data_IF_513505494522
#
_entry.id   IF_513505494522
#
_cell.length_a   1.000
_cell.length_b   1.000
_cell.length_c   1.000
_cell.angle_alpha   90.00
_cell.angle_beta   90.00
_cell.angle_gamma   90.00
#
_symmetry.space_group_name_H-M   'P 1'
#
loop_
_entity.id
_entity.type
_entity.pdbx_description
1 polymer ?
#
# COMPACT_ATOMS: atom_id res chain seq x y z
N UNK A 1 -6.83 -16.60 -4.26
CA UNK A 1 -6.12 -17.39 -3.83
C UNK A 1 -4.06 -16.78 -4.38
N UNK A 2 -4.09 -15.95 -3.32
CA UNK A 2 -2.54 -14.87 -3.34
C UNK A 2 -1.79 -15.99 -2.88
N UNK A 3 -0.68 -16.84 -3.94
CA UNK A 3 0.01 -17.50 -3.32
C UNK A 3 1.12 -16.22 -2.79
N UNK A 4 1.21 -16.38 -1.25
CA UNK A 4 2.42 -15.60 -0.59
C UNK A 4 3.44 -15.97 -1.56
N UNK A 5 4.11 -14.98 -2.23
CA UNK A 5 5.70 -14.89 -3.03
C UNK A 5 6.43 -15.46 -1.77
N UNK A 6 7.25 -16.63 -2.33
CA UNK A 6 8.09 -17.45 -1.51
C UNK A 6 9.26 -16.34 -1.94
N UNK A 7 9.95 -16.09 -0.81
CA UNK A 7 11.35 -15.54 -0.93
C UNK A 7 11.55 -16.95 -1.73
N UNK A 8 12.59 -16.55 -2.89
CA UNK A 8 13.52 -17.33 -3.51
C UNK A 8 14.73 -18.57 -2.70
N UNK A 9 13.93 -19.92 -2.92
CA UNK A 9 15.04 -20.21 -1.86
C UNK A 9 16.08 -19.77 -1.82
N UNK A 10 16.98 -19.71 -3.17
CA UNK A 10 18.25 -19.04 -3.45
C UNK A 10 18.43 -17.56 -2.64
N UNK A 11 17.60 -17.36 -1.97
CA UNK A 11 17.83 -15.84 -1.27
C UNK A 11 17.91 -16.19 0.32
N UNK A 12 17.31 -16.66 0.84
CA UNK A 12 17.75 -17.71 2.12
C UNK A 12 18.88 -18.14 2.30
N UNK A 13 18.87 -19.52 1.50
CA UNK A 13 20.48 -19.83 1.33
C UNK A 13 21.83 -18.78 1.07
N UNK A 14 21.42 -17.84 0.39
CA UNK A 14 22.39 -16.99 0.12
C UNK A 14 22.59 -16.19 1.08
N UNK A 15 21.71 -15.55 2.53
CA UNK A 15 21.72 -15.30 3.27
C UNK A 15 22.40 -16.33 4.59
N UNK A 16 22.44 -17.83 4.39
CA UNK A 16 22.85 -18.33 5.22
C UNK A 16 24.15 -18.52 5.33
N UNK A 17 24.97 -18.78 3.68
CA UNK A 17 26.04 -18.57 3.28
C UNK A 17 26.98 -17.25 3.65
N UNK A 18 26.47 -16.41 3.77
CA UNK A 18 27.02 -14.91 3.92
C UNK A 18 27.26 -14.76 5.52
N UNK A 19 26.43 -14.92 6.25
CA UNK A 19 26.69 -15.21 7.88
C UNK A 19 27.01 -16.47 7.91
N UNK A 20 27.83 -17.53 7.60
CA UNK A 20 28.95 -18.21 7.87
C UNK A 20 30.29 -17.46 7.63
N UNK A 21 30.13 -17.11 6.17
CA UNK A 21 31.59 -16.41 5.92
C UNK A 21 31.66 -15.28 6.83
N UNK A 22 30.88 -13.99 6.98
CA UNK A 22 31.42 -13.17 8.10
C UNK A 22 31.87 -14.14 9.30
N UNK A 23 31.15 -15.29 9.78
CA UNK A 23 31.20 -15.68 10.81
C UNK A 23 32.67 -16.20 10.90
N UNK A 24 33.28 -16.53 9.90
CA UNK A 24 34.53 -17.27 9.51
C UNK A 24 35.67 -16.16 9.37
N UNK A 25 35.53 -14.80 9.41
CA UNK A 25 36.25 -13.62 9.40
C UNK A 25 36.15 -13.01 10.32
N UNK A 26 35.43 -13.53 11.63
CA UNK A 26 35.76 -12.81 12.74
C UNK A 26 36.19 -13.83 13.63
N UNK A 27 36.89 -15.12 13.19
CA UNK A 27 37.63 -16.06 13.99
C UNK A 27 39.16 -15.87 13.26
N UNK A 28 39.70 -14.90 12.74
CA UNK A 28 41.10 -15.09 12.46
C UNK A 28 41.79 -15.39 13.91
N UNK A 29 42.89 -16.28 14.20
CA UNK A 29 43.27 -16.15 15.35
C UNK A 29 44.95 -15.87 14.80
N UNK A 30 45.75 -14.88 15.13
CA UNK A 30 46.37 -14.67 14.59
C UNK A 30 47.51 -15.64 15.23
N UNK A 31 48.66 -16.43 14.22
CA UNK A 31 49.71 -17.19 14.35
C UNK A 31 50.52 -16.27 15.52
N UNK A 32 51.13 -17.18 16.49
CA UNK A 32 52.22 -16.49 17.23
C UNK A 32 53.58 -17.03 16.37
N UNK A 33 53.99 -15.55 16.03
CA UNK A 33 55.61 -15.56 15.49
C UNK A 33 56.57 -15.03 16.24
N UNK A 34 57.60 -15.82 15.72
CA UNK A 34 58.83 -15.71 16.65
C UNK A 34 60.01 -14.67 15.57
N UNK A 35 59.53 -14.64 14.74
CA UNK A 35 61.02 -14.14 13.35
C UNK A 35 60.05 -13.02 12.52
N UNK A 36 60.53 -12.10 11.63
CA UNK A 36 60.61 -11.13 10.94
C UNK A 36 59.12 -11.15 9.72
N UNK A 37 59.97 -12.58 9.35
CA UNK A 37 59.38 -13.21 7.81
C UNK A 37 58.00 -13.38 8.07
N UNK A 38 57.45 -14.31 9.60
CA UNK A 38 56.69 -15.06 9.87
C UNK A 38 55.26 -13.57 10.48
N UNK A 39 56.16 -12.44 10.96
CA UNK A 39 55.19 -11.34 11.15
C UNK A 39 54.44 -10.64 9.97
N UNK A 40 55.59 -10.10 9.14
CA UNK A 40 55.10 -9.91 7.96
C UNK A 40 54.02 -10.80 7.50
N UNK A 41 54.16 -11.79 6.85
CA UNK A 41 53.31 -12.77 6.77
C UNK A 41 51.45 -13.36 7.15
N UNK A 42 51.94 -12.75 8.24
CA UNK A 42 50.63 -12.41 9.65
C UNK A 42 50.11 -10.83 9.42
N UNK A 43 50.72 -10.10 9.42
CA UNK A 43 49.88 -8.87 8.96
C UNK A 43 49.28 -8.47 7.69
N UNK A 44 50.10 -9.74 6.60
CA UNK A 44 49.60 -9.56 5.28
C UNK A 44 47.99 -10.33 5.57
N UNK A 45 48.16 -11.31 5.82
CA UNK A 45 46.59 -12.37 6.31
C UNK A 45 45.67 -11.33 7.27
N UNK A 46 46.10 -10.88 7.87
CA UNK A 46 45.52 -10.15 8.91
C UNK A 46 44.20 -8.65 8.23
N UNK A 47 45.42 -8.00 7.26
CA UNK A 47 45.30 -7.06 6.30
C UNK A 47 43.80 -7.26 5.37
N UNK A 48 44.61 -8.66 4.72
CA UNK A 48 43.57 -9.14 3.36
C UNK A 48 42.66 -9.95 4.15
N UNK A 49 42.14 -10.23 5.91
CA UNK A 49 40.99 -11.00 5.92
C UNK A 49 40.21 -9.69 6.52
N UNK A 50 40.24 -8.69 7.13
CA UNK A 50 39.59 -7.13 7.08
C UNK A 50 39.57 -6.46 6.30
N UNK A 51 40.22 -6.18 5.26
CA UNK A 51 40.13 -5.28 3.83
C UNK A 51 38.61 -5.96 2.88
N UNK A 52 38.86 -7.53 2.70
CA UNK A 52 37.91 -8.19 1.56
C UNK A 52 36.79 -7.72 2.06
N UNK A 53 36.10 -8.42 3.12
CA UNK A 53 34.58 -8.03 3.99
C UNK A 53 34.38 -6.81 3.93
N UNK A 54 35.25 -6.20 4.33
CA UNK A 54 35.01 -4.36 4.26
C UNK A 54 34.85 -3.65 2.33
N UNK A 55 35.43 -4.25 2.13
CA UNK A 55 35.08 -4.01 0.25
C UNK A 55 34.15 -4.65 -0.09
N UNK A 56 33.89 -5.70 -0.06
CA UNK A 56 32.66 -6.75 -0.35
C UNK A 56 31.00 -5.78 0.41
N UNK A 57 31.34 -5.46 1.78
CA UNK A 57 30.03 -4.62 2.38
C UNK A 57 29.78 -3.51 1.38
N UNK A 58 31.27 -3.01 1.34
CA UNK A 58 30.79 -1.40 0.96
C UNK A 58 30.82 -1.61 -0.94
N UNK A 59 30.82 -2.24 -1.33
CA UNK A 59 30.29 -2.92 -2.96
C UNK A 59 28.40 -3.52 -3.15
N UNK A 60 28.47 -4.34 -2.06
CA UNK A 60 27.05 -4.68 -1.96
C UNK A 60 26.08 -3.67 -1.14
N UNK A 61 26.26 -1.98 -0.20
CA UNK A 61 25.91 -1.48 -0.05
C UNK A 61 25.87 -0.18 -1.08
N UNK A 62 27.00 0.07 -2.20
CA UNK A 62 26.69 0.68 -3.28
C UNK A 62 25.92 -0.04 -3.93
N UNK A 63 25.87 -1.24 -4.41
CA UNK A 63 24.97 -1.83 -5.20
C UNK A 63 23.33 -1.87 -4.77
N UNK A 64 23.14 -2.12 -3.64
CA UNK A 64 22.17 -1.72 -3.08
C UNK A 64 21.67 -0.02 -3.02
N UNK A 65 22.55 0.50 -2.87
CA UNK A 65 22.01 2.35 -2.81
C UNK A 65 22.14 2.77 -4.38
N UNK A 66 23.01 2.03 -5.70
CA UNK A 66 22.78 2.50 -7.06
C UNK A 66 21.14 2.69 -7.37
N UNK A 67 21.07 4.01 -7.54
CA UNK A 67 19.96 4.76 -8.61
C UNK A 67 19.71 3.81 -9.47
N UNK A 68 17.99 3.41 -9.72
CA UNK A 68 17.37 2.28 -11.03
C UNK A 68 18.70 3.40 -12.15
N UNK A 69 18.52 2.37 -13.00
CA UNK A 69 19.29 2.87 -14.71
C UNK A 69 18.64 3.85 -15.27
N UNK A 70 19.13 4.95 -15.28
CA UNK A 70 18.69 5.85 -16.02
C UNK A 70 17.92 5.81 -17.50
N UNK A 71 17.99 4.52 -18.08
CA UNK A 71 17.42 3.81 -18.82
C UNK A 71 15.69 3.65 -18.78
N UNK A 72 15.67 3.10 -17.85
CA UNK A 72 14.23 3.22 -17.28
C UNK A 72 13.47 4.02 -17.08
N UNK A 73 14.27 5.32 -16.51
CA UNK A 73 13.43 6.61 -16.67
C UNK A 73 13.35 7.10 -18.09
N UNK A 74 14.01 7.10 -18.68
CA UNK A 74 14.09 7.68 -19.86
C UNK A 74 12.89 6.62 -20.89
N UNK A 75 12.94 5.44 -20.44
CA UNK A 75 11.86 4.39 -21.62
C UNK A 75 9.83 5.09 -21.20
N UNK A 76 10.13 6.21 -20.05
CA UNK A 76 8.77 6.36 -19.66
C UNK A 76 8.12 4.52 -19.00
N UNK A 77 9.26 3.93 -18.59
CA UNK A 77 8.64 2.74 -17.19
C UNK A 77 8.48 3.25 -16.01
N UNK A 78 9.29 3.67 -15.39
CA UNK A 78 9.44 4.27 -14.20
C UNK A 78 8.59 5.61 -13.77
N UNK A 79 7.43 5.44 -13.16
CA UNK A 79 6.70 6.89 -12.77
C UNK A 79 7.03 6.82 -11.54
N UNK A 80 7.55 8.49 -11.08
CA UNK A 80 7.23 8.92 -9.65
C UNK A 80 6.33 9.41 -9.70
N UNK A 81 5.37 8.96 -8.55
CA UNK A 81 4.69 9.78 -7.67
C UNK A 81 4.93 11.19 -7.24
N UNK A 82 5.12 12.36 -7.48
CA UNK A 82 5.06 13.36 -7.14
C UNK A 82 5.44 13.84 -5.83
N UNK A 83 4.57 13.69 -4.75
CA UNK A 83 3.92 13.18 -3.48
C UNK A 83 4.68 12.45 -2.50
N UNK A 84 4.68 11.20 -3.11
CA UNK A 84 4.93 10.27 -2.37
C UNK A 84 6.83 9.91 -2.81
N UNK A 85 7.50 10.63 -4.00
CA UNK A 85 8.54 10.18 -4.54
C UNK A 85 8.27 8.26 -3.97
N UNK A 86 7.43 7.92 -4.60
CA UNK A 86 7.33 6.22 -4.52
C UNK A 86 7.94 6.38 -6.06
N UNK A 87 8.17 5.08 -6.81
CA UNK A 87 8.58 4.99 -8.21
C UNK A 87 7.93 3.52 -8.04
N UNK A 88 6.90 3.48 -9.49
CA UNK A 88 6.16 2.66 -9.90
C UNK A 88 6.93 2.27 -11.04
N UNK A 89 6.97 0.98 -11.50
CA UNK A 89 7.16 0.33 -12.86
C UNK A 89 5.96 -0.40 -13.57
N UNK A 90 5.34 0.52 -14.75
CA UNK A 90 4.44 0.13 -15.41
C UNK A 90 4.86 -1.04 -16.20
N UNK A 91 4.05 -1.92 -16.80
CA UNK A 91 4.15 -2.70 -17.98
C UNK A 91 4.35 -2.50 -19.38
N UNK A 92 5.30 -3.27 -19.83
CA UNK A 92 5.90 -2.65 -21.13
C UNK A 92 4.67 -2.06 -21.97
N UNK A 93 4.95 -0.82 -22.39
CA UNK A 93 3.87 -0.22 -23.80
C UNK A 93 2.68 0.30 -23.29
N UNK A 94 2.51 0.20 -21.93
CA UNK A 94 1.20 0.80 -21.11
C UNK A 94 1.71 2.14 -20.61
N UNK A 95 1.09 3.52 -20.84
CA UNK A 95 0.85 4.68 -19.99
C UNK A 95 -0.14 4.84 -18.86
N UNK A 96 0.48 5.03 -17.93
CA UNK A 96 -0.43 5.79 -16.75
C UNK A 96 -1.26 6.48 -17.22
N UNK A 97 -2.65 6.50 -16.29
CA UNK A 97 -3.77 7.12 -16.17
C UNK A 97 -3.56 8.23 -15.75
N UNK A 98 -3.60 9.72 -16.56
CA UNK A 98 -3.22 10.49 -15.02
C UNK A 98 -4.46 11.50 -15.46
N UNK A 99 -4.94 12.44 -14.59
CA UNK A 99 -6.29 12.63 -14.20
C UNK A 99 -6.16 14.37 -14.74
N UNK A 100 -6.93 15.00 -15.00
CA UNK A 100 -6.92 16.63 -15.49
C UNK A 100 -6.05 17.59 -14.45
N UNK A 101 -5.54 17.26 -13.43
CA UNK A 101 -4.50 18.32 -12.78
C UNK A 101 -2.87 17.32 -13.32
N UNK A 102 -2.86 16.70 -14.23
CA UNK A 102 -1.24 15.99 -14.44
C UNK A 102 -1.22 14.64 -12.98
N UNK A 103 -2.03 14.86 -12.25
CA UNK A 103 -2.20 13.60 -10.98
C UNK A 103 -2.17 12.14 -11.93
N UNK A 104 -1.84 11.19 -10.86
CA UNK A 104 -1.67 9.75 -10.90
C UNK A 104 -2.82 9.14 -10.85
N UNK A 105 -3.97 7.98 -11.56
CA UNK A 105 -4.87 7.16 -11.14
C UNK A 105 -4.25 6.60 -10.43
N UNK A 106 -5.28 5.86 -9.66
CA UNK A 106 -5.04 4.58 -8.99
C UNK A 106 -6.11 4.04 -8.87
N UNK A 107 -5.59 2.37 -9.16
CA UNK A 107 -6.91 0.75 -8.68
C UNK A 107 -6.29 0.84 -7.10
N UNK A 108 -7.41 1.23 -6.22
CA UNK A 108 -7.60 0.17 -5.05
C UNK A 108 -7.58 -1.36 -4.81
N UNK A 109 -6.10 -2.14 -4.71
CA UNK A 109 -6.53 -3.53 -4.53
C UNK A 109 -6.40 -3.78 -3.31
N UNK A 110 -5.16 -3.42 -2.36
CA UNK A 110 -5.35 -3.28 -0.87
C UNK A 110 -4.90 -2.43 -0.10
N UNK A 111 -4.30 -2.08 0.44
CA UNK A 111 -3.33 -1.09 1.08
C UNK A 111 -2.38 0.31 0.04
N UNK A 112 -2.02 -0.52 -0.83
CA UNK A 112 -0.93 -0.37 -1.94
C UNK A 112 -1.78 0.36 -2.95
N UNK A 113 -1.95 1.98 -3.50
CA UNK A 113 -2.57 2.36 -4.51
C UNK A 113 -1.72 1.40 -5.98
N UNK A 114 -2.20 1.38 -6.94
CA UNK A 114 -1.34 0.93 -8.14
C UNK A 114 -2.10 1.81 -9.55
N UNK A 115 -0.67 2.39 -9.60
CA UNK A 115 -1.37 2.84 -11.07
C UNK A 115 -1.95 2.38 -12.26
N UNK A 116 -2.71 2.94 -12.61
CA UNK A 116 -4.06 2.33 -13.80
C UNK A 116 -3.60 2.52 -14.85
N UNK A 117 -3.87 2.01 -16.57
CA UNK A 117 -3.27 2.25 -17.64
C UNK A 117 -4.70 3.29 -17.98
N UNK A 118 -4.06 3.92 -19.07
CA UNK A 118 -4.98 5.28 -19.61
C UNK A 118 -6.38 4.79 -20.22
N UNK A 119 -6.40 3.78 -20.84
CA UNK A 119 -7.76 2.89 -21.19
C UNK A 119 -8.59 2.18 -20.45
N UNK A 120 -8.01 2.21 -18.98
CA UNK A 120 -8.85 1.67 -18.46
C UNK A 120 -10.63 1.69 -17.98
N UNK A 121 -11.01 0.75 -18.21
CA UNK A 121 -12.75 0.54 -17.50
C UNK A 121 -12.98 1.16 -16.48
N UNK A 122 -13.98 2.16 -15.76
CA UNK A 122 -14.67 2.17 -14.56
C UNK A 122 -15.01 3.47 -14.26
N UNK A 123 -15.20 3.83 -13.09
CA UNK A 123 -15.48 5.86 -12.49
C UNK A 123 -14.57 5.81 -12.13
N UNK A 124 -13.84 7.13 -12.40
CA UNK A 124 -13.21 7.71 -11.67
C UNK A 124 -13.76 8.56 -10.23
N UNK A 125 -12.84 8.94 -8.90
CA UNK A 125 -13.25 8.97 -8.14
C UNK A 125 -12.16 9.59 -7.52
N UNK A 126 -12.29 10.80 -6.63
CA UNK A 126 -11.73 11.43 -5.99
C UNK A 126 -12.11 10.87 -4.34
N UNK A 127 -11.09 10.63 -3.88
CA UNK A 127 -10.86 10.40 -2.44
C UNK A 127 -9.93 11.15 -1.90
N UNK A 128 -10.32 11.64 -0.56
CA UNK A 128 -9.16 12.40 0.41
C UNK A 128 -8.29 11.31 1.39
N UNK A 129 -7.23 11.12 0.76
CA UNK A 129 -5.92 10.71 1.66
C UNK A 129 -4.79 11.49 1.66
N UNK A 130 -4.06 10.63 2.63
CA UNK A 130 -2.56 11.45 3.14
C UNK A 130 -2.46 11.28 4.55
N UNK A 131 -2.03 12.49 5.41
CA UNK A 131 -1.58 12.82 6.70
C UNK A 131 -2.71 12.72 7.04
N UNK A 132 -3.47 12.39 8.31
CA UNK A 132 -4.33 12.66 9.03
C UNK A 132 -4.14 14.14 9.56
N UNK A 133 -5.40 15.10 8.96
CA UNK A 133 -5.66 16.60 9.19
C UNK A 133 -4.81 17.00 7.99
N UNK A 134 -4.54 16.47 7.10
CA UNK A 134 -4.08 17.21 6.00
C UNK A 134 -4.30 16.65 4.72
N UNK A 135 -5.44 15.78 4.60
CA UNK A 135 -5.80 14.98 3.42
C UNK A 135 -5.87 15.83 1.95
N UNK A 136 -5.50 15.13 0.88
CA UNK A 136 -5.25 15.60 -0.79
C UNK A 136 -5.85 15.03 -1.44
N UNK A 137 -7.21 15.04 -2.19
CA UNK A 137 -8.26 14.26 -3.45
C UNK A 137 -6.95 13.99 -4.26
N UNK A 138 -6.76 12.23 -4.30
CA UNK A 138 -6.34 11.51 -5.39
C UNK A 138 -7.45 10.68 -5.94
N UNK A 139 -6.91 10.73 -7.05
CA UNK A 139 -7.87 9.80 -8.62
C UNK A 139 -7.94 8.15 -8.36
N UNK A 140 -8.97 7.62 -7.68
CA UNK A 140 -9.24 6.25 -7.90
C UNK A 140 -10.17 5.91 -8.88
N UNK A 141 -10.06 4.65 -9.79
CA UNK A 141 -10.39 3.77 -10.87
C UNK A 141 -11.30 2.88 -9.85
N UNK A 142 -12.80 3.02 -10.39
CA UNK A 142 -13.21 1.70 -10.06
C UNK A 142 -13.89 1.26 -11.14
N UNK A 143 -13.77 -0.33 -11.86
CA UNK A 143 -14.60 -0.95 -12.36
C UNK A 143 -15.72 -1.95 -12.00
N UNK A 144 -16.75 -0.94 -12.66
CA UNK A 144 -18.55 -1.91 -12.15
C UNK A 144 -18.53 -3.10 -11.99
N UNK A 145 -19.06 -3.88 -11.06
CA UNK A 145 -18.72 -5.15 -10.68
C UNK A 145 -20.42 -5.82 -10.77
N UNK A 146 -21.45 -5.02 -10.45
CA UNK A 146 -22.66 -5.07 -10.21
C UNK A 146 -23.55 -5.95 -11.50
N UNK A 147 -24.29 -6.41 -12.11
CA UNK A 147 -24.74 -7.37 -13.14
C UNK A 147 -26.07 -5.50 -13.52
N UNK A 148 -25.92 -5.38 -14.98
CA UNK A 148 -26.87 -3.77 -14.89
C UNK A 148 -26.35 -2.55 -14.57
N UNK A 149 -27.18 -1.42 -14.53
CA UNK A 149 -27.23 -0.19 -14.59
C UNK A 149 -26.76 -0.04 -13.04
N UNK A 150 -25.56 0.47 -12.75
CA UNK A 150 -24.76 0.51 -11.57
C UNK A 150 -24.15 2.28 -11.10
N UNK A 151 -23.70 2.75 -9.78
CA UNK A 151 -22.91 4.06 -10.28
C UNK A 151 -22.22 4.15 -8.95
N UNK A 152 -20.77 4.37 -9.13
CA UNK A 152 -20.22 4.50 -7.75
C UNK A 152 -20.28 5.94 -7.26
N UNK A 153 -20.48 5.25 -5.93
CA UNK A 153 -21.06 6.50 -4.71
C UNK A 153 -20.04 6.86 -3.34
N UNK A 154 -19.48 7.67 -3.33
CA UNK A 154 -18.78 8.08 -2.35
C UNK A 154 -19.50 8.64 -1.48
N UNK A 155 -19.37 7.98 -0.26
CA UNK A 155 -20.27 8.31 1.21
C UNK A 155 -19.17 8.49 2.17
N UNK A 156 -18.70 9.82 2.76
CA UNK A 156 -18.27 9.94 4.14
C UNK A 156 -19.27 10.47 5.10
N UNK A 157 -18.92 9.37 6.43
CA UNK A 157 -19.35 9.19 7.62
C UNK A 157 -18.24 9.18 9.19
N UNK A 158 -18.83 10.05 10.18
CA UNK A 158 -18.25 9.96 11.23
C UNK A 158 -17.86 8.53 11.68
N UNK A 159 -16.89 8.42 12.54
CA UNK A 159 -16.75 6.96 13.45
C UNK A 159 -17.55 7.40 14.82
N UNK A 160 -18.11 6.62 15.36
CA UNK A 160 -18.02 5.19 14.66
C UNK A 160 -18.77 5.04 13.46
N UNK A 161 -19.00 4.18 12.57
CA UNK A 161 -19.20 4.26 10.95
C UNK A 161 -20.87 3.65 11.31
N UNK A 162 -21.44 2.89 12.31
CA UNK A 162 -22.78 2.47 12.52
C UNK A 162 -23.68 1.91 11.28
N UNK A 163 -22.40 1.01 10.02
CA UNK A 163 -23.06 0.67 9.12
C UNK A 163 -22.53 -0.55 9.23
N UNK A 164 -23.91 -1.96 9.23
CA UNK A 164 -23.46 -3.13 9.26
C UNK A 164 -23.76 -3.43 8.32
N UNK A 165 -22.46 -4.60 7.72
CA UNK A 165 -22.39 -5.01 6.27
C UNK A 165 -21.71 -6.64 6.75
N UNK A 166 -22.88 -7.50 5.54
CA UNK A 166 -23.05 -8.94 5.57
C UNK A 166 -21.62 -8.92 4.07
N UNK A 167 -21.31 -9.94 4.15
CA UNK A 167 -20.09 -10.52 3.35
C UNK A 167 -20.63 -11.96 2.64
N UNK A 168 -20.73 -11.59 1.39
CA UNK A 168 -21.54 -13.03 0.32
C UNK A 168 -20.06 -13.69 0.12
N UNK A 169 -19.46 -15.06 0.50
CA UNK A 169 -18.13 -15.80 0.33
C UNK A 169 -18.22 -16.17 -1.17
N UNK A 170 -19.57 -16.43 -1.62
CA UNK A 170 -19.98 -17.10 -3.06
C UNK A 170 -18.73 -15.72 -3.96
N UNK A 171 -19.46 -14.63 -3.88
CA UNK A 171 -19.16 -13.48 -4.63
C UNK A 171 -18.19 -12.76 -4.38
N UNK A 172 -17.75 -13.04 -3.25
CA UNK A 172 -16.95 -11.84 -2.12
C UNK A 172 -16.81 -11.11 -2.24
N UNK A 173 -17.99 -10.76 -1.68
CA UNK A 173 -18.07 -9.14 -1.96
C UNK A 173 -18.60 -8.33 -0.49
N UNK A 174 -18.54 -7.71 -0.24
CA UNK A 174 -19.06 -7.12 1.34
C UNK A 174 -20.58 -6.33 0.54
N UNK A 175 -21.60 -6.45 1.05
CA UNK A 175 -23.23 -5.60 1.08
C UNK A 175 -23.19 -4.83 2.39
N UNK A 176 -23.84 -3.74 2.15
CA UNK A 176 -24.65 -2.94 3.15
C UNK A 176 -25.99 -3.86 3.58
N UNK A 177 -25.94 -4.55 4.71
CA UNK A 177 -26.89 -4.93 5.38
C UNK A 177 -28.27 -4.33 6.22
N UNK A 178 -27.73 -3.45 6.85
CA UNK A 178 -28.33 -2.42 7.48
C UNK A 178 -27.88 -1.60 8.14
N UNK A 179 -28.23 -0.84 9.10
CA UNK A 179 -27.22 -0.05 10.06
C UNK A 179 -27.83 0.05 11.07
N UNK A 180 -26.89 0.31 12.68
CA UNK A 180 -27.19 0.75 14.17
C UNK A 180 -27.96 1.41 14.18
N UNK A 181 -29.37 1.38 15.20
CA UNK A 181 -29.81 2.28 15.72
C UNK A 181 -29.48 3.55 16.80
N UNK A 182 -29.58 4.12 16.30
CA UNK A 182 -29.34 5.82 16.74
C UNK A 182 -28.30 5.80 15.78
N UNK A 183 -27.49 5.29 14.88
CA UNK A 183 -26.51 5.95 14.56
C UNK A 183 -26.48 7.04 13.64
N UNK A 184 -25.36 7.79 13.21
CA UNK A 184 -25.23 8.72 12.13
C UNK A 184 -25.55 8.46 10.60
N UNK A 185 -24.98 7.02 10.28
CA UNK A 185 -25.61 6.13 9.29
C UNK A 185 -26.94 6.11 8.92
N UNK A 186 -27.82 6.03 9.85
CA UNK A 186 -29.55 5.62 10.08
C UNK A 186 -30.09 6.36 9.87
N UNK A 187 -29.39 7.59 10.47
CA UNK A 187 -29.72 8.77 10.57
C UNK A 187 -30.06 9.53 8.94
N UNK A 188 -28.65 9.80 8.62
CA UNK A 188 -28.40 9.98 7.18
C UNK A 188 -29.67 9.21 5.98
N UNK A 189 -29.36 7.52 6.37
CA UNK A 189 -30.19 7.18 5.62
C UNK A 189 -31.92 7.00 5.53
N UNK A 190 -32.27 7.51 6.77
CA UNK A 190 -33.32 7.96 7.39
C UNK A 190 -33.80 9.02 6.02
N UNK A 191 -33.25 10.44 6.05
CA UNK A 191 -33.03 11.41 5.65
C UNK A 191 -33.11 11.24 3.97
N UNK A 192 -32.32 10.39 3.37
CA UNK A 192 -32.08 9.87 2.30
C UNK A 192 -33.08 9.37 1.59
N UNK A 193 -33.73 8.56 2.50
CA UNK A 193 -35.19 7.84 2.26
C UNK A 193 -36.52 8.69 1.59
N UNK A 194 -36.08 10.10 2.26
CA UNK A 194 -36.94 10.93 2.19
C UNK A 194 -36.70 12.19 0.68
N UNK A 195 -35.34 11.88 0.81
CA UNK A 195 -34.64 12.94 -0.29
C UNK A 195 -33.68 12.31 -1.29
N UNK A 196 -34.14 12.54 -2.39
CA UNK A 196 -33.66 11.65 -3.13
C UNK A 196 -31.95 11.88 -4.08
N UNK A 197 -31.90 13.45 -3.83
CA UNK A 197 -30.83 14.61 -3.97
C UNK A 197 -29.89 14.07 -2.93
N UNK A 198 -30.16 13.71 -1.40
CA UNK A 198 -29.80 13.39 -0.47
C UNK A 198 -28.77 11.76 -0.24
N UNK A 199 -29.71 10.85 -1.32
CA UNK A 199 -29.61 10.03 -1.52
C UNK A 199 -27.98 9.53 -2.08
N UNK A 200 -27.09 9.86 -2.59
CA UNK A 200 -25.66 10.09 -3.15
C UNK A 200 -24.98 10.35 -1.78
N UNK A 201 -25.27 11.19 -0.58
CA UNK A 201 -24.62 11.40 0.96
C UNK A 201 -24.95 10.10 1.56
N UNK A 202 -25.33 9.12 1.61
CA UNK A 202 -26.02 8.19 2.34
C UNK A 202 -25.74 6.38 1.86
N UNK A 203 -25.14 5.97 2.32
CA UNK A 203 -25.34 4.46 2.46
C UNK A 203 -26.38 3.92 2.15
N UNK A 204 -26.87 2.95 1.42
CA UNK A 204 -28.15 2.43 1.46
C UNK A 204 -27.86 0.88 1.84
N UNK A 205 -29.16 -0.44 2.11
CA UNK A 205 -28.94 -1.17 1.98
C UNK A 205 -29.22 -2.18 0.68
N UNK A 206 -27.96 -3.17 1.06
CA UNK A 206 -27.95 -3.40 -0.86
C UNK A 206 -27.06 -2.84 -1.41
N UNK A 207 -25.75 -1.66 -0.94
CA UNK A 207 -25.00 -1.07 -1.98
C UNK A 207 -23.87 -2.29 -1.36
N UNK A 208 -23.10 -2.25 -2.72
CA UNK A 208 -21.58 -2.87 -2.49
C UNK A 208 -20.40 -2.59 -1.80
N UNK A 209 -19.80 -2.81 -0.81
CA UNK A 209 -18.71 -1.82 -0.48
C UNK A 209 -17.19 -2.65 -1.67
N UNK A 210 -16.83 -1.14 -2.65
CA UNK A 210 -15.66 -1.32 -3.19
C UNK A 210 -14.14 -0.90 -2.40
N UNK A 211 -14.12 0.00 -1.64
CA UNK A 211 -13.58 0.22 -1.09
C UNK A 211 -13.68 0.94 0.35
N UNK A 212 -12.58 1.68 1.28
CA UNK A 212 -13.13 2.64 1.64
C UNK A 212 -11.63 3.29 2.64
N UNK A 213 -11.54 4.40 3.26
CA UNK A 213 -10.68 5.31 3.77
C UNK A 213 -10.19 4.47 5.34
N UNK A 214 -9.07 4.36 5.74
CA UNK A 214 -8.33 3.58 6.63
C UNK A 214 -7.13 3.91 7.10
N UNK A 215 -7.25 3.97 8.17
CA UNK A 215 -5.38 4.52 9.28
C UNK A 215 -4.72 3.96 8.49
N UNK A 216 -3.47 4.19 8.21
CA UNK A 216 -2.00 3.27 8.49
C UNK A 216 -0.99 3.64 8.90
N UNK A 217 -0.20 3.35 9.99
CA UNK A 217 0.93 3.90 9.98
C UNK A 217 2.04 3.82 9.18
N UNK A 218 2.62 5.10 9.00
CA UNK A 218 3.81 5.28 7.86
C UNK A 218 4.91 5.51 8.88
N UNK A 219 6.01 4.57 8.33
CA UNK A 219 7.51 5.09 9.01
C UNK A 219 8.05 5.35 7.91
N UNK A 220 8.18 6.96 8.28
CA UNK A 220 9.13 7.87 7.11
C UNK A 220 10.80 7.46 7.12
N UNK A 221 11.32 7.35 5.61
CA UNK A 221 12.92 6.76 5.70
C UNK A 221 13.61 7.33 6.02
N UNK A 222 13.83 8.63 7.04
CA UNK A 222 14.44 9.41 7.48
C UNK A 222 14.41 9.09 8.78
N UNK A 223 13.49 8.24 9.48
CA UNK A 223 13.63 7.50 10.72
C UNK A 223 14.65 6.36 10.70
N UNK A 224 15.63 6.02 9.66
CA UNK A 224 16.60 5.17 9.87
C UNK A 224 17.50 5.62 10.68
N UNK A 225 17.81 6.94 10.94
CA UNK A 225 18.91 7.11 11.92
C UNK A 225 18.54 7.99 13.31
N UNK A 226 17.46 8.00 13.40
CA UNK A 226 16.50 8.61 14.33
C UNK A 226 15.37 8.28 15.05
N UNK A 227 14.64 8.03 15.98
CA UNK A 227 13.53 7.98 17.07
C UNK A 227 12.37 8.89 16.57
N UNK A 228 12.05 8.88 15.18
CA UNK A 228 11.03 9.94 14.42
C UNK A 228 9.61 8.54 14.64
N UNK A 229 8.38 9.36 16.16
CA UNK A 229 7.54 8.41 16.08
C UNK A 229 6.51 8.07 14.23
N UNK A 230 6.00 7.57 14.02
CA UNK A 230 5.31 7.03 13.10
C UNK A 230 4.30 7.80 12.99
N UNK A 231 4.07 8.21 11.83
CA UNK A 231 3.34 8.93 10.94
C UNK A 231 1.70 8.34 10.75
N UNK A 232 0.46 8.71 10.80
CA UNK A 232 -0.73 8.66 10.18
C UNK A 232 -1.17 9.01 9.33
N UNK A 233 -1.69 8.09 8.31
CA UNK A 233 -2.18 8.41 7.44
C UNK A 233 -2.98 7.34 6.71
N UNK A 234 -4.38 8.37 6.13
CA UNK A 234 -5.49 7.78 5.63
C UNK A 234 -4.88 6.99 4.05
N UNK A 235 -5.42 5.87 3.71
CA UNK A 235 -5.29 5.07 2.68
C UNK A 235 -6.29 4.47 2.57
N UNK A 236 -7.01 4.74 0.91
CA UNK A 236 -8.13 4.15 0.82
C UNK A 236 -7.57 2.12 0.81
N UNK A 237 -8.32 1.49 0.84
CA UNK A 237 -8.19 0.31 1.18
C UNK A 237 -9.32 -0.27 0.32
N UNK A 238 -8.63 -1.20 -1.23
CA UNK A 238 -9.69 -1.86 -2.16
C UNK A 238 -10.64 -3.26 -1.07
N UNK A 239 -11.35 -3.15 -1.00
CA UNK A 239 -12.66 -4.33 -0.64
C UNK A 239 -12.74 -5.77 -1.87
N UNK A 240 -12.71 -5.27 -3.04
CA UNK A 240 -12.71 -6.42 -4.14
C UNK A 240 -11.85 -7.54 -4.01
N UNK A 241 -12.24 -8.50 -4.20
CA UNK A 241 -12.18 -10.10 -4.13
C UNK A 241 -11.62 -10.28 -2.62
N UNK A 242 -11.49 -9.30 -1.65
CA UNK A 242 -11.00 -9.27 -0.62
C UNK A 242 -11.45 -10.33 0.63
N UNK A 243 -10.26 -11.12 1.54
CA UNK A 243 -10.97 -12.01 2.70
C UNK A 243 -12.02 -10.85 3.49
N UNK A 244 -12.86 -11.39 3.98
CA UNK A 244 -13.21 -10.56 5.02
C UNK A 244 -12.80 -10.50 6.36
N UNK A 245 -11.88 -10.99 6.61
CA UNK A 245 -11.03 -10.91 7.65
C UNK A 245 -10.07 -10.16 7.51
N UNK A 246 -9.46 -9.77 6.65
CA UNK A 246 -8.62 -8.43 5.72
C UNK A 246 -9.42 -7.32 5.86
N UNK A 247 -11.05 -7.38 5.40
CA UNK A 247 -11.79 -5.92 5.51
C UNK A 247 -11.89 -5.79 6.50
N UNK A 248 -12.56 -6.48 7.72
CA UNK A 248 -12.73 -5.97 8.96
C UNK A 248 -11.93 -5.93 9.73
N UNK A 249 -10.53 -6.38 9.80
CA UNK A 249 -9.28 -5.79 9.72
C UNK A 249 -8.72 -4.24 9.73
N UNK A 250 -9.21 -3.80 8.88
CA UNK A 250 -8.92 -2.91 7.92
C UNK A 250 -10.24 -1.76 8.34
N UNK A 251 -11.39 -2.16 8.20
CA UNK A 251 -12.29 -1.39 8.87
C UNK A 251 -12.30 -0.83 10.06
N UNK A 252 -12.10 -1.40 10.98
CA UNK A 252 -11.54 -1.72 12.47
C UNK A 252 -10.45 -0.41 12.79
N UNK A 253 -9.30 -0.34 11.83
CA UNK A 253 -8.32 0.78 11.77
C UNK A 253 -8.79 2.01 11.61
N UNK A 254 -8.07 3.05 12.85
CA UNK A 254 -8.15 4.63 12.94
C UNK A 254 -9.09 4.48 14.49
N UNK A 255 -9.26 5.01 14.72
CA UNK A 255 -9.87 6.38 15.88
C UNK A 255 -10.42 7.57 15.84
N UNK A 256 -11.62 7.77 16.49
CA UNK A 256 -12.22 8.79 15.91
C UNK A 256 -11.65 10.10 16.01
N UNK A 257 -10.26 10.00 16.29
CA UNK A 257 -9.27 11.22 16.16
C UNK A 257 -8.45 11.48 14.83
N UNK A 258 -9.00 10.30 13.71
CA UNK A 258 -8.19 10.20 12.57
C UNK A 258 -9.61 11.08 11.53
N UNK A 259 -10.63 11.39 12.03
CA UNK A 259 -11.51 11.97 11.19
C UNK A 259 -13.07 10.80 10.63
N UNK A 260 -13.54 11.24 9.81
CA UNK A 260 -14.36 10.55 8.85
C UNK A 260 -13.72 9.53 7.78
N UNK A 261 -14.40 8.32 7.74
CA UNK A 261 -14.12 7.75 6.80
C UNK A 261 -15.11 7.56 5.46
N UNK A 262 -14.90 7.68 4.40
CA UNK A 262 -14.96 7.86 3.25
C UNK A 262 -15.08 5.85 2.74
N UNK A 263 -16.52 5.72 2.33
CA UNK A 263 -16.72 4.90 1.78
C UNK A 263 -16.77 4.98 0.34
N UNK A 264 -16.24 3.88 -0.67
CA UNK A 264 -16.86 3.65 -2.02
C UNK A 264 -17.98 2.85 -2.31
N UNK A 265 -18.70 2.59 -2.59
CA UNK A 265 -19.85 2.07 -2.60
C UNK A 265 -20.38 1.90 -3.83
N UNK A 266 -20.84 0.53 -4.51
CA UNK A 266 -21.32 0.39 -5.89
C UNK A 266 -22.97 0.04 -5.41
N UNK A 267 -24.00 0.81 -6.14
CA UNK A 267 -25.89 1.04 -5.94
C UNK A 267 -25.96 0.87 -7.65
N UNK A 268 -26.81 -0.43 -6.91
CA UNK A 268 -27.99 -0.45 -8.34
C UNK A 268 -28.30 0.66 -9.22
N UNK A 269 -28.64 1.34 -10.15
CA UNK A 269 -29.58 1.95 -10.40
C UNK A 269 -30.93 1.62 -10.82
N UNK A 270 -32.01 1.30 -10.07
CA UNK A 270 -32.69 1.33 -10.31
C UNK A 270 -33.77 2.20 -11.70
N UNK A 271 -33.89 1.97 -12.89
CA UNK A 271 -34.49 2.94 -13.57
C UNK A 271 -36.03 2.80 -13.47
N UNK A 272 -36.64 4.04 -13.06
CA UNK A 272 -37.51 4.64 -12.76
C UNK A 272 -39.14 4.06 -13.25
#
# INVERSE_FOLDING_TARGET
>A
MATLGALPVAVVAAQAKCWAAAAAATAFVPPVCFDAECAAGADAAFLTAVSLPLVAALAVGAWVLRPPPKELLDSGRLFEDPKTGTMFEAPEGVSPEVDKNDLLAFKPISYTPWPVASDAPGERVRVGVGKVGATEPRTFVFEKLLPGPSQIVCVTLPRPLGVVFEFDERRKRASVAGFVEGSNAEQRQKVARLNKVKEAEAALEGDVLRAFTCTCPVWPTKALFGAVAPERHLVVYGADKGKWGAIRTALRRGTYRDGPVTLVLERRVVEP
#
